data_IF_317484415986
#
_entry.id   IF_317484415986
#
_cell.length_a   1.000
_cell.length_b   1.000
_cell.length_c   1.000
_cell.angle_alpha   90.00
_cell.angle_beta   90.00
_cell.angle_gamma   90.00
#
_symmetry.space_group_name_H-M   'P 1'
#
loop_
_entity.id
_entity.type
_entity.pdbx_description
1 polymer ?
#
# COMPACT_ATOMS: atom_id res chain seq x y z
N UNK A 1 -14.16 0.34 -9.14
CA UNK A 1 -13.38 1.36 -8.00
C UNK A 1 -13.76 2.48 -8.93
N UNK A 2 -13.63 3.35 -7.90
CA UNK A 2 -13.91 4.82 -8.63
C UNK A 2 -12.42 5.26 -8.17
N UNK A 3 -11.51 6.53 -9.16
CA UNK A 3 -10.88 7.46 -9.00
C UNK A 3 -11.04 8.50 -7.81
N UNK A 4 -10.44 8.20 -7.31
CA UNK A 4 -10.69 9.65 -5.92
C UNK A 4 -8.96 9.71 -4.85
N UNK A 5 -9.24 10.86 -4.85
CA UNK A 5 -7.61 11.02 -4.56
C UNK A 5 -7.73 11.24 -2.46
N UNK A 6 -7.02 11.16 -1.76
CA UNK A 6 -6.51 12.00 -0.34
C UNK A 6 -7.23 13.25 -0.33
N UNK A 7 -6.65 14.77 -1.00
CA UNK A 7 -7.15 15.91 -1.33
C UNK A 7 -8.22 16.27 -1.10
N UNK A 8 -9.25 14.83 -1.45
CA UNK A 8 -10.79 15.62 -1.87
C UNK A 8 -11.56 14.08 -0.73
N UNK A 9 -10.59 13.80 0.26
CA UNK A 9 -11.42 12.86 1.25
C UNK A 9 -10.85 13.29 2.80
N UNK A 10 -11.83 14.27 3.18
CA UNK A 10 -12.04 14.58 4.26
C UNK A 10 -12.57 13.63 5.25
N UNK A 11 -12.92 12.50 5.04
CA UNK A 11 -13.27 11.49 6.02
C UNK A 11 -14.69 10.51 6.27
N UNK A 12 -15.28 9.90 7.18
CA UNK A 12 -16.47 8.89 6.70
C UNK A 12 -16.84 8.58 8.01
N UNK A 13 -18.22 8.17 7.63
CA UNK A 13 -18.90 7.67 8.97
C UNK A 13 -18.85 5.98 8.58
N UNK A 14 -18.23 5.82 10.28
CA UNK A 14 -17.70 4.17 10.62
C UNK A 14 -18.85 3.91 11.52
N UNK A 15 -20.04 2.27 11.34
CA UNK A 15 -20.20 1.88 12.01
C UNK A 15 -19.62 1.55 13.30
N UNK A 16 -20.04 1.92 14.66
CA UNK A 16 -19.15 1.47 15.83
C UNK A 16 -19.68 0.43 16.31
N UNK A 17 -21.50 0.25 16.30
CA UNK A 17 -22.19 -0.75 16.71
C UNK A 17 -23.60 -0.68 15.75
N UNK A 18 -24.01 -2.18 15.68
CA UNK A 18 -25.25 -2.74 15.00
C UNK A 18 -25.84 -3.47 15.62
N UNK A 19 -27.21 -2.58 16.00
CA UNK A 19 -28.14 -3.77 17.24
C UNK A 19 -29.57 -4.01 16.50
N UNK A 20 -30.19 -4.66 16.60
CA UNK A 20 -31.72 -5.65 16.26
C UNK A 20 -32.18 -4.91 17.55
N UNK A 21 -33.25 -4.12 17.00
CA UNK A 21 -34.58 -3.83 18.20
C UNK A 21 -35.64 -3.55 17.19
N UNK A 22 -36.74 -4.72 17.86
CA UNK A 22 -38.21 -4.80 17.14
C UNK A 22 -37.68 -5.34 15.71
N UNK A 23 -37.18 -6.04 15.23
CA UNK A 23 -36.82 -6.60 13.76
C UNK A 23 -36.11 -5.46 13.09
N UNK A 24 -35.62 -4.60 13.42
CA UNK A 24 -35.41 -3.25 12.46
C UNK A 24 -33.93 -3.01 13.04
N UNK A 25 -32.63 -2.97 11.86
CA UNK A 25 -31.62 -2.67 12.57
C UNK A 25 -31.25 -1.50 12.97
N UNK A 26 -30.94 -1.13 14.13
CA UNK A 26 -30.56 0.16 14.05
C UNK A 26 -28.58 -0.14 14.06
N UNK A 27 -28.37 1.34 13.98
CA UNK A 27 -26.48 1.08 13.27
C UNK A 27 -26.31 2.79 14.22
N UNK A 28 -25.21 2.25 15.17
CA UNK A 28 -24.60 3.86 15.62
C UNK A 28 -23.51 4.12 14.84
N UNK A 29 -23.38 5.42 14.42
CA UNK A 29 -22.20 5.57 13.79
C UNK A 29 -21.55 6.98 13.89
N UNK A 30 -20.16 7.04 13.84
CA UNK A 30 -19.50 8.35 14.18
C UNK A 30 -18.43 8.29 13.07
N UNK A 31 -18.69 9.69 12.81
CA UNK A 31 -17.52 10.36 11.33
C UNK A 31 -16.30 10.45 12.25
N UNK A 32 -15.44 9.67 11.46
CA UNK A 32 -13.73 9.96 11.90
C UNK A 32 -13.25 10.94 10.58
N UNK A 33 -12.47 11.72 10.95
CA UNK A 33 -12.19 12.63 10.04
C UNK A 33 -10.76 12.17 9.99
N UNK A 34 -10.36 12.40 8.19
CA UNK A 34 -9.21 12.06 7.85
C UNK A 34 -8.30 13.13 8.42
N UNK A 35 -6.90 12.63 9.37
CA UNK A 35 -6.22 13.65 9.57
C UNK A 35 -5.00 13.47 9.13
N UNK A 36 -5.12 13.12 7.96
CA UNK A 36 -4.00 12.36 7.15
C UNK A 36 -3.19 13.70 6.24
N UNK A 37 -2.43 14.44 6.08
CA UNK A 37 -1.81 15.28 5.21
C UNK A 37 -0.76 14.76 4.31
N UNK A 38 -0.87 13.73 3.18
CA UNK A 38 0.56 13.25 2.86
C UNK A 38 1.17 14.48 1.92
N UNK A 39 2.19 15.05 1.83
CA UNK A 39 3.01 15.84 1.56
C UNK A 39 4.26 14.69 0.98
N UNK A 40 4.70 14.82 -0.26
CA UNK A 40 5.48 14.41 -1.34
C UNK A 40 6.08 15.31 -2.44
N UNK A 41 7.28 15.43 -2.43
CA UNK A 41 8.08 16.68 -3.41
C UNK A 41 7.90 15.68 -4.48
N UNK A 42 8.16 14.49 -4.78
CA UNK A 42 8.60 13.52 -6.35
C UNK A 42 7.47 13.19 -6.84
N UNK A 43 6.50 12.82 -6.51
CA UNK A 43 5.37 12.31 -6.96
C UNK A 43 5.73 10.53 -7.46
N UNK A 44 6.75 9.86 -5.84
CA UNK A 44 7.01 8.80 -6.60
C UNK A 44 6.74 8.15 -5.07
N UNK A 45 5.86 6.94 -5.57
CA UNK A 45 6.19 5.56 -4.12
C UNK A 45 6.39 4.06 -4.25
N UNK A 46 6.69 3.70 -3.13
CA UNK A 46 7.22 2.10 -3.69
C UNK A 46 6.27 1.74 -2.68
N UNK A 47 5.33 0.21 -3.43
CA UNK A 47 4.96 -0.77 -2.03
C UNK A 47 5.70 -1.49 -2.18
N UNK A 48 5.41 -2.27 -0.98
CA UNK A 48 6.54 -3.16 -0.70
C UNK A 48 5.66 -4.08 0.10
N UNK A 49 5.90 -5.31 -0.37
CA UNK A 49 5.09 -7.04 0.08
C UNK A 49 6.13 -8.19 0.23
N UNK A 50 5.66 -8.78 0.88
CA UNK A 50 6.59 -10.24 1.48
C UNK A 50 6.92 -11.02 0.12
N UNK A 51 6.76 -11.01 -1.04
CA UNK A 51 7.34 -12.12 -2.27
C UNK A 51 7.89 -12.08 -1.86
N UNK A 52 8.90 -13.11 -2.48
CA UNK A 52 10.01 -14.04 -2.36
C UNK A 52 11.00 -13.26 -3.52
N UNK A 53 10.57 -12.55 -4.39
CA UNK A 53 11.36 -11.83 -5.35
C UNK A 53 12.10 -10.09 -4.23
N UNK A 54 11.13 -10.08 -3.41
CA UNK A 54 11.84 -8.86 -3.00
C UNK A 54 13.31 -8.91 -1.40
N UNK A 55 12.90 -10.53 -1.56
CA UNK A 55 14.44 -11.26 -0.48
C UNK A 55 15.52 -10.42 -1.32
N UNK A 56 15.59 -10.29 -2.73
CA UNK A 56 17.05 -9.89 -4.18
C UNK A 56 17.35 -8.86 -3.35
N UNK A 57 16.40 -7.79 -2.84
CA UNK A 57 16.79 -6.28 -2.65
C UNK A 57 16.76 -6.20 -1.16
N UNK A 58 17.96 -5.16 -0.75
CA UNK A 58 18.53 -4.75 0.29
C UNK A 58 17.04 -3.71 0.71
N UNK A 59 16.09 -3.49 0.89
CA UNK A 59 14.77 -2.93 1.19
C UNK A 59 15.41 -1.91 2.55
N UNK A 60 16.17 -1.78 3.04
CA UNK A 60 16.66 -0.90 4.49
C UNK A 60 17.62 -0.19 3.57
N UNK A 61 17.32 0.23 2.29
CA UNK A 61 17.89 1.47 1.28
C UNK A 61 16.89 2.62 1.38
N UNK A 62 15.76 2.11 1.64
CA UNK A 62 14.45 2.79 1.08
C UNK A 62 14.20 3.37 2.71
N UNK A 63 14.77 2.42 3.91
CA UNK A 63 14.06 3.52 5.23
C UNK A 63 15.17 4.78 5.27
N UNK A 64 14.18 5.99 5.78
CA UNK A 64 14.96 7.31 5.03
C UNK A 64 15.37 7.92 3.95
N UNK A 65 15.23 7.09 2.95
CA UNK A 65 15.87 7.88 1.41
C UNK A 65 15.67 9.03 1.45
N UNK A 66 16.48 10.04 1.05
CA UNK A 66 16.42 10.90 1.14
C UNK A 66 16.04 11.78 -0.72
N UNK A 67 16.70 10.57 -1.72
CA UNK A 67 15.90 11.29 -2.84
C UNK A 67 16.93 12.61 -3.42
N UNK A 68 18.14 12.08 -3.42
CA UNK A 68 18.95 12.97 -4.31
C UNK A 68 18.83 14.50 -3.89
N UNK A 69 19.34 15.44 -4.88
CA UNK A 69 19.44 16.63 -4.24
C UNK A 69 17.65 17.52 -4.54
N UNK A 70 17.43 18.27 -3.29
CA UNK A 70 16.25 18.39 -2.69
C UNK A 70 15.09 17.76 -2.48
N UNK A 71 15.57 15.87 -2.79
CA UNK A 71 14.47 15.47 -1.96
C UNK A 71 13.67 15.03 -4.24
N UNK A 72 13.87 15.64 -5.18
CA UNK A 72 13.58 15.35 -6.03
C UNK A 72 13.05 14.10 -6.53
N UNK A 73 14.03 12.72 -5.80
CA UNK A 73 13.81 11.49 -6.46
C UNK A 73 13.58 10.48 -5.10
N UNK A 74 12.77 11.06 -3.77
CA UNK A 74 12.38 11.05 -2.74
C UNK A 74 11.39 10.24 -2.60
N UNK A 75 11.43 8.57 -2.50
CA UNK A 75 10.43 7.69 -2.57
C UNK A 75 9.84 7.91 -0.93
N UNK A 76 8.05 7.85 -0.92
CA UNK A 76 7.38 7.24 0.33
C UNK A 76 7.28 5.28 0.10
N UNK A 77 7.39 5.00 1.13
CA UNK A 77 7.14 3.74 1.33
C UNK A 77 5.75 3.43 1.56
N UNK A 78 5.28 2.55 0.87
CA UNK A 78 3.86 1.84 1.58
C UNK A 78 4.15 0.30 2.10
N UNK A 79 3.86 0.01 3.00
CA UNK A 79 4.14 -1.78 3.61
C UNK A 79 3.02 -2.51 4.00
N UNK A 80 3.06 -4.03 3.61
CA UNK A 80 2.19 -5.04 4.12
C UNK A 80 2.87 -6.13 4.81
N UNK A 81 1.77 -6.74 5.39
CA UNK A 81 2.73 -8.25 4.88
C UNK A 81 3.68 -8.55 6.40
N UNK A 82 5.36 -9.05 5.96
CA UNK A 82 6.39 -9.30 7.25
C UNK A 82 7.55 -8.05 6.92
N UNK A 83 7.16 -6.92 5.38
CA UNK A 83 8.11 -5.65 5.95
C UNK A 83 8.10 -4.83 7.00
N UNK A 84 7.22 -4.89 7.87
CA UNK A 84 7.24 -4.35 9.35
C UNK A 84 8.52 -4.71 10.35
N UNK A 85 8.76 -6.33 9.78
CA UNK A 85 10.13 -6.33 10.42
C UNK A 85 11.16 -6.21 10.17
N UNK A 86 11.72 -5.52 9.33
CA UNK A 86 12.65 -5.19 8.42
C UNK A 86 13.06 -3.84 8.35
N UNK A 87 12.03 -2.86 7.99
CA UNK A 87 12.17 -1.66 7.89
C UNK A 87 10.93 -0.90 8.04
N UNK A 88 11.38 1.03 8.83
CA UNK A 88 9.73 1.27 9.30
C UNK A 88 9.82 2.14 8.17
N UNK A 89 8.04 2.02 7.62
CA UNK A 89 7.94 2.35 6.01
C UNK A 89 6.86 3.72 6.59
N UNK A 90 6.93 5.14 5.54
CA UNK A 90 5.96 5.79 5.78
C UNK A 90 4.60 5.65 5.83
N UNK A 91 4.11 4.90 5.75
CA UNK A 91 2.77 4.18 5.31
C UNK A 91 2.70 2.47 5.91
N UNK A 92 1.88 2.15 6.78
CA UNK A 92 2.02 0.77 6.78
C UNK A 92 0.33 -0.02 6.70
N UNK A 93 0.08 -1.12 5.69
CA UNK A 93 -1.32 -1.80 6.31
C UNK A 93 -1.45 -3.00 7.10
N UNK A 94 -2.36 -3.15 7.91
CA UNK A 94 -2.50 -4.39 8.49
C UNK A 94 -3.97 -4.22 8.75
N UNK A 95 -4.46 -6.00 9.11
CA UNK A 95 -5.74 -5.95 9.45
C UNK A 95 -5.44 -7.13 10.20
N UNK A 96 -4.49 -7.79 10.54
CA UNK A 96 -3.99 -9.04 11.19
C UNK A 96 -3.87 -8.58 12.73
N UNK A 97 -4.87 -8.87 13.74
CA UNK A 97 -4.55 -8.77 15.10
C UNK A 97 -3.32 -8.67 16.04
N UNK A 98 -2.60 -9.65 15.32
CA UNK A 98 -0.96 -9.60 16.19
C UNK A 98 -0.06 -9.15 16.01
N UNK A 99 0.09 -9.11 14.03
CA UNK A 99 0.04 -7.63 13.78
C UNK A 99 0.33 -6.41 14.20
N UNK A 100 -0.59 -6.09 14.50
CA UNK A 100 -0.94 -4.66 15.13
C UNK A 100 -0.16 -4.67 16.31
N UNK A 101 -0.74 -5.49 16.73
CA UNK A 101 -0.42 -5.32 18.48
C UNK A 101 1.24 -5.54 18.40
N UNK A 102 1.80 -6.14 17.93
CA UNK A 102 3.36 -5.94 17.72
C UNK A 102 3.73 -4.49 17.34
N UNK A 103 2.92 -4.04 16.40
CA UNK A 103 3.50 -2.67 15.67
C UNK A 103 3.24 -1.75 16.95
N UNK A 104 2.32 -1.66 17.99
CA UNK A 104 2.16 -1.32 18.67
C UNK A 104 2.89 -0.71 20.09
N UNK A 105 3.05 -2.59 20.50
CA UNK A 105 4.00 -2.75 21.54
C UNK A 105 5.40 -2.50 20.98
N UNK A 106 6.09 -2.33 19.92
CA UNK A 106 7.40 -2.30 19.25
C UNK A 106 7.38 -0.97 18.77
N UNK A 107 6.68 0.18 19.14
CA UNK A 107 6.94 1.13 18.80
C UNK A 107 6.74 2.09 17.22
N UNK A 108 6.32 0.77 16.31
CA UNK A 108 6.20 1.38 15.14
C UNK A 108 5.72 2.29 14.37
N UNK A 109 4.43 2.28 15.22
CA UNK A 109 3.15 3.50 15.06
C UNK A 109 3.62 4.52 15.32
N UNK A 110 4.65 4.61 15.80
CA UNK A 110 5.78 6.77 16.53
C UNK A 110 5.81 6.72 15.27
N UNK A 111 6.54 6.06 13.86
CA UNK A 111 7.15 6.40 13.16
C UNK A 111 6.55 6.02 12.00
N UNK A 112 5.46 5.44 11.55
CA UNK A 112 4.70 4.73 10.48
C UNK A 112 3.25 5.19 10.93
N UNK A 113 2.50 5.57 9.50
CA UNK A 113 1.10 5.99 9.81
C UNK A 113 0.54 4.76 9.28
N UNK A 114 -0.06 3.93 10.17
CA UNK A 114 -0.78 2.44 10.39
C UNK A 114 -2.14 2.43 9.69
N UNK A 115 -2.11 2.02 8.89
CA UNK A 115 -3.66 1.99 8.40
C UNK A 115 -4.79 0.31 8.37
N UNK A 116 -5.65 0.51 9.20
CA UNK A 116 -6.42 -0.76 9.29
C UNK A 116 -8.43 -0.21 9.31
N UNK A 117 -8.67 -1.46 9.57
CA UNK A 117 -10.51 -1.94 9.60
C UNK A 117 -10.85 -1.06 10.49
N UNK A 118 -11.99 -0.02 10.83
CA UNK A 118 -12.38 0.36 11.60
C UNK A 118 -12.95 -0.42 12.91
N UNK A 119 -13.39 -1.83 12.99
CA UNK A 119 -13.28 -2.72 14.44
C UNK A 119 -11.90 -2.70 15.07
N UNK A 120 -10.88 -2.38 13.91
CA UNK A 120 -9.44 -2.56 15.07
C UNK A 120 -9.24 -1.44 15.43
N UNK A 121 -9.54 -0.14 15.27
CA UNK A 121 -9.26 1.46 15.80
C UNK A 121 -9.65 1.04 17.28
N UNK A 122 -11.02 0.53 17.33
CA UNK A 122 -11.43 0.76 18.35
C UNK A 122 -10.46 -0.27 19.29
N UNK A 123 -10.12 -0.94 19.01
CA UNK A 123 -9.34 -1.99 19.52
C UNK A 123 -8.04 -1.14 20.16
N UNK A 124 -7.37 -0.35 19.23
CA UNK A 124 -5.93 0.56 19.22
C UNK A 124 -6.28 2.18 19.41
N UNK A 125 -7.10 2.28 19.89
CA UNK A 125 -7.49 4.03 20.09
C UNK A 125 -6.43 4.78 19.89
N UNK A 126 -6.38 5.74 19.41
CA UNK A 126 -5.13 6.74 19.13
C UNK A 126 -4.08 6.57 18.01
N UNK A 127 -3.96 5.00 17.77
CA UNK A 127 -2.76 4.15 17.19
C UNK A 127 -2.69 4.64 16.04
N UNK A 128 -3.52 3.67 15.15
CA UNK A 128 -4.42 3.42 13.99
C UNK A 128 -5.18 4.50 13.48
N UNK A 129 -4.81 4.41 11.92
CA UNK A 129 -5.37 4.99 10.86
C UNK A 129 -6.41 4.15 10.33
N UNK A 130 -7.71 4.82 9.80
CA UNK A 130 -9.04 3.85 9.26
C UNK A 130 -8.69 3.76 7.88
N UNK A 131 -8.64 2.56 7.40
CA UNK A 131 -8.30 2.65 5.55
C UNK A 131 -9.41 3.01 4.85
N UNK A 132 -9.26 4.50 4.20
CA UNK A 132 -10.48 5.35 3.55
C UNK A 132 -11.38 4.32 2.68
N UNK A 133 -12.42 4.92 2.51
CA UNK A 133 -13.55 4.21 1.68
C UNK A 133 -14.52 3.03 1.86
N UNK A 134 -14.00 2.15 3.09
CA UNK A 134 -14.49 1.09 3.47
C UNK A 134 -13.77 0.16 2.52
N UNK A 135 -12.29 0.01 1.51
CA UNK A 135 -12.03 -0.60 0.77
C UNK A 135 -11.88 -2.16 1.64
N UNK A 136 -12.21 -3.13 0.08
CA UNK A 136 -12.57 -4.52 0.65
C UNK A 136 -11.07 -4.95 0.10
N UNK A 137 -9.58 -4.30 -0.38
CA UNK A 137 -8.80 -4.97 -0.56
C UNK A 137 -7.85 -5.85 0.33
N UNK A 138 -6.77 -6.58 -0.32
CA UNK A 138 -5.96 -7.29 0.44
C UNK A 138 -5.25 -5.93 1.02
N UNK A 139 -4.28 -6.66 2.04
CA UNK A 139 -3.26 -5.67 2.57
C UNK A 139 -2.57 -5.16 1.39
N UNK A 140 -1.73 -5.69 0.57
CA UNK A 140 -0.89 -5.43 -0.37
C UNK A 140 -1.47 -4.60 -1.58
N UNK A 141 -2.56 -5.30 -1.89
CA UNK A 141 -3.30 -3.91 -2.59
C UNK A 141 -4.01 -2.98 -2.18
N UNK A 142 -3.74 -2.52 -0.75
CA UNK A 142 -4.37 -1.80 -0.67
C UNK A 142 -3.12 -0.67 0.06
N UNK A 143 -1.72 -0.96 0.24
CA UNK A 143 -0.90 -0.45 -0.20
C UNK A 143 -0.57 0.25 -1.26
N UNK A 144 -0.88 -0.64 -2.28
CA UNK A 144 -0.86 0.25 -4.05
C UNK A 144 -1.86 1.45 -4.33
N UNK A 145 -2.93 0.64 -3.55
CA UNK A 145 -4.29 1.49 -3.37
C UNK A 145 -3.91 3.07 -3.09
N UNK A 146 -3.48 2.53 -1.62
CA UNK A 146 -2.98 4.25 -0.80
C UNK A 146 -1.98 5.17 -1.31
N UNK A 147 -1.30 4.16 -2.33
CA UNK A 147 -0.18 4.99 -3.00
C UNK A 147 -0.67 6.16 -3.74
N UNK A 148 -1.58 5.73 -4.78
CA UNK A 148 -2.55 5.93 -5.95
C UNK A 148 -3.07 7.03 -5.51
N UNK A 149 -4.17 6.77 -4.20
CA UNK A 149 -5.29 7.54 -3.63
C UNK A 149 -4.29 8.90 -3.09
N UNK A 150 -3.28 8.88 -2.76
CA UNK A 150 -2.09 9.59 -2.05
C UNK A 150 -1.61 10.31 -3.38
N UNK A 151 -2.10 10.54 -4.75
CA UNK A 151 -1.73 11.32 -5.92
C UNK A 151 -0.48 11.05 -5.99
N UNK A 152 0.32 9.77 -5.99
CA UNK A 152 1.34 9.58 -6.42
C UNK A 152 1.20 9.20 -8.40
N UNK A 153 2.01 9.63 -8.90
CA UNK A 153 2.14 9.76 -10.07
C UNK A 153 2.99 8.40 -11.14
N UNK A 154 4.31 7.69 -9.87
CA UNK A 154 4.55 6.51 -10.37
C UNK A 154 4.83 5.67 -9.10
N UNK A 155 4.26 4.62 -9.41
CA UNK A 155 4.48 3.52 -7.78
C UNK A 155 4.98 2.85 -8.31
N UNK A 156 6.13 1.84 -8.06
CA UNK A 156 6.99 0.93 -7.80
C UNK A 156 6.29 -0.02 -6.87
N UNK A 157 6.04 -1.51 -7.86
CA UNK A 157 5.95 -2.56 -6.53
C UNK A 157 7.24 -3.48 -6.72
N UNK A 158 7.34 -4.06 -5.10
CA UNK A 158 8.66 -4.60 -4.84
C UNK A 158 8.08 -5.91 -3.94
N UNK A 159 8.40 -6.74 -4.22
CA UNK A 159 7.69 -8.35 -3.64
C UNK A 159 6.25 -8.54 -4.25
N UNK A 160 5.37 -8.06 -5.11
CA UNK A 160 4.49 -8.56 -5.93
C UNK A 160 4.78 -10.08 -7.05
N UNK A 161 4.72 -10.64 -6.28
CA UNK A 161 4.87 -12.09 -6.98
C UNK A 161 3.42 -13.00 -7.31
N UNK A 162 3.14 -13.37 -8.59
CA UNK A 162 2.45 -14.01 -9.26
C UNK A 162 3.28 -15.57 -10.08
N UNK A 163 3.03 -16.25 -8.61
CA UNK A 163 3.50 -18.24 -9.30
C UNK A 163 2.43 -18.85 -9.65
N UNK A 164 1.73 -20.08 -10.54
CA UNK A 164 1.03 -20.44 -10.76
C UNK A 164 -0.26 -20.59 -10.05
N UNK A 165 -1.27 -20.00 -9.92
CA UNK A 165 -2.14 -20.30 -8.91
C UNK A 165 -2.06 -19.74 -7.59
N UNK A 166 -1.31 -18.67 -7.36
CA UNK A 166 -0.82 -18.14 -6.21
C UNK A 166 -1.14 -16.69 -6.20
N UNK A 167 -1.62 -15.64 -5.40
CA UNK A 167 -2.10 -14.36 -5.64
C UNK A 167 -3.12 -13.52 -6.59
N UNK A 168 -3.38 -14.71 -7.22
CA UNK A 168 -4.94 -14.29 -7.97
C UNK A 168 -5.57 -13.48 -7.71
N UNK A 169 -6.15 -13.23 -6.40
CA UNK A 169 -6.94 -12.35 -6.35
C UNK A 169 -6.19 -11.20 -5.89
N UNK A 170 -5.04 -11.10 -5.39
CA UNK A 170 -3.92 -9.78 -5.66
C UNK A 170 -3.93 -9.22 -6.82
N UNK A 171 -3.44 -10.24 -8.06
CA UNK A 171 -3.29 -9.45 -9.19
C UNK A 171 -4.67 -9.08 -9.45
N UNK A 172 -5.73 -9.66 -9.75
CA UNK A 172 -6.86 -9.20 -10.04
C UNK A 172 -7.14 -7.84 -9.43
N UNK A 173 -7.00 -7.36 -7.78
CA UNK A 173 -7.22 -5.88 -7.40
C UNK A 173 -6.39 -5.42 -7.69
N UNK A 174 -4.87 -5.44 -8.14
CA UNK A 174 -3.87 -4.62 -8.20
C UNK A 174 -4.48 -4.01 -9.60
N UNK A 175 -5.01 -5.52 -10.78
CA UNK A 175 -4.79 -4.84 -11.73
C UNK A 175 -6.56 -3.72 -12.56
N UNK A 176 -7.09 -4.13 -10.96
CA UNK A 176 -8.67 -3.20 -11.03
C UNK A 176 -8.46 -1.58 -10.54
N UNK A 177 -7.16 -1.68 -9.51
CA UNK A 177 -6.53 -0.11 -9.27
C UNK A 177 -5.98 0.05 -10.59
N UNK A 178 -4.85 -0.69 -11.43
CA UNK A 178 -4.73 -0.25 -12.52
C UNK A 178 -5.57 0.54 -13.72
N UNK A 179 -6.27 0.04 -13.23
CA UNK A 179 -7.58 0.31 -14.71
C UNK A 179 -8.09 1.89 -14.29
N UNK A 180 -8.24 1.87 -12.89
CA UNK A 180 -9.07 3.31 -11.98
C UNK A 180 -8.10 4.10 -12.34
N UNK A 181 -7.02 4.20 -11.95
CA UNK A 181 -5.95 5.61 -12.01
C UNK A 181 -4.96 5.52 -13.04
N UNK A 182 -5.13 5.70 -14.32
CA UNK A 182 -5.27 5.59 -15.70
C UNK A 182 -3.94 6.53 -15.88
N UNK A 183 -3.81 7.44 -15.43
CA UNK A 183 -2.87 8.50 -15.28
C UNK A 183 -1.52 7.96 -14.36
N UNK A 184 -1.69 7.19 -13.22
CA UNK A 184 -0.89 6.79 -12.74
C UNK A 184 0.00 5.68 -13.41
N UNK A 185 1.08 5.83 -13.31
CA UNK A 185 2.27 4.63 -13.82
C UNK A 185 2.81 3.82 -12.41
N UNK A 186 2.47 2.49 -12.89
CA UNK A 186 3.00 1.61 -12.19
C UNK A 186 3.51 0.52 -12.35
N UNK A 187 4.57 0.33 -12.13
CA UNK A 187 6.01 -0.32 -12.42
C UNK A 187 6.52 -1.72 -11.44
N UNK A 188 6.15 -2.76 -11.89
CA UNK A 188 7.19 -3.87 -10.95
C UNK A 188 8.21 -4.09 -11.02
N UNK A 189 8.91 -3.90 -9.92
CA UNK A 189 10.56 -3.98 -9.65
C UNK A 189 10.26 -5.74 -9.49
N UNK A 190 11.53 -6.14 -10.09
CA UNK A 190 11.77 -7.86 -9.83
C UNK A 190 13.25 -8.11 -10.92
N UNK A 191 13.30 -8.87 -10.17
CA UNK A 191 14.93 -9.38 -11.20
C UNK A 191 14.49 -10.23 -12.36
N UNK A 192 15.32 -10.26 -13.49
CA UNK A 192 15.08 -10.75 -14.66
C UNK A 192 16.11 -12.01 -14.61
N UNK A 193 16.14 -13.39 -14.45
CA UNK A 193 17.00 -14.44 -14.58
C UNK A 193 17.03 -14.99 -16.08
N UNK A 194 17.99 -14.82 -16.45
CA UNK A 194 18.06 -15.39 -18.13
C UNK A 194 17.05 -14.94 -19.05
N UNK A 195 16.49 -13.53 -19.01
CA UNK A 195 15.59 -13.05 -19.49
C UNK A 195 13.99 -13.50 -19.31
N UNK A 196 13.77 -14.08 -18.55
CA UNK A 196 12.71 -14.71 -18.24
C UNK A 196 12.80 -14.03 -16.53
N UNK A 197 11.53 -13.48 -15.88
CA UNK A 197 10.91 -13.48 -14.80
C UNK A 197 10.64 -15.10 -14.58
N UNK A 198 11.13 -15.13 -13.26
CA UNK A 198 10.78 -16.57 -12.84
C UNK A 198 9.24 -16.70 -12.58
N UNK A 199 8.65 -15.50 -12.20
CA UNK A 199 7.10 -15.65 -11.42
C UNK A 199 6.94 -14.65 -13.17
N UNK A 200 5.95 -14.71 -13.87
CA UNK A 200 4.93 -14.35 -14.41
C UNK A 200 4.11 -13.08 -14.18
N UNK A 201 4.37 -12.13 -14.57
CA UNK A 201 3.60 -11.00 -14.83
C UNK A 201 2.63 -11.49 -15.35
N UNK A 202 1.18 -11.51 -14.18
CA UNK A 202 -0.19 -11.54 -14.77
C UNK A 202 -0.60 -10.73 -16.79
N UNK A 203 -1.11 -11.92 -17.48
CA UNK A 203 -1.36 -10.88 -18.92
C UNK A 203 -1.99 -9.98 -18.64
N UNK A 204 -3.29 -9.81 -17.77
CA UNK A 204 -3.75 -8.49 -17.59
C UNK A 204 -3.45 -7.67 -17.21
N UNK A 205 -2.17 -7.95 -16.56
CA UNK A 205 -1.27 -6.12 -16.10
C UNK A 205 -0.14 -5.91 -17.32
N UNK A 206 -0.46 -6.99 -18.24
CA UNK A 206 0.62 -6.42 -19.70
C UNK A 206 -0.07 -5.34 -20.32
N UNK A 207 -1.72 -6.08 -20.67
CA UNK A 207 -2.42 -5.21 -21.16
C UNK A 207 -3.26 -3.50 -20.72
N UNK A 208 -2.34 -3.49 -19.38
CA UNK A 208 -2.88 -1.97 -19.07
C UNK A 208 -1.54 -1.11 -19.67
N UNK A 209 -2.08 -0.28 -20.17
CA UNK A 209 -1.43 0.92 -20.70
C UNK A 209 0.08 1.61 -19.26
N UNK A 210 -0.63 1.67 -18.74
CA UNK A 210 0.26 2.82 -17.57
C UNK A 210 1.11 1.43 -16.52
N UNK A 211 1.07 0.63 -17.15
CA UNK A 211 1.75 -0.98 -16.64
C UNK A 211 3.41 -0.69 -17.51
N UNK A 212 4.49 -1.24 -16.52
CA UNK A 212 5.78 -1.76 -17.17
C UNK A 212 6.39 -2.64 -16.15
N UNK A 213 7.55 -2.85 -16.31
CA UNK A 213 8.27 -3.95 -15.58
C UNK A 213 9.99 -3.12 -15.42
N UNK A 214 10.80 -3.06 -14.34
CA UNK A 214 12.11 -2.81 -14.52
C UNK A 214 13.03 -3.87 -13.65
N UNK A 215 13.97 -3.98 -13.90
CA UNK A 215 15.12 -4.78 -12.87
C UNK A 215 15.48 -3.57 -11.90
N UNK A 216 15.70 -4.23 -10.43
CA UNK A 216 16.26 -3.84 -9.22
C UNK A 216 17.25 -2.92 -9.98
N UNK A 217 18.60 -3.13 -10.35
CA UNK A 217 19.55 -2.52 -11.29
C UNK A 217 18.72 -0.94 -11.53
N UNK A 218 18.09 -1.00 -12.87
CA UNK A 218 17.34 -0.06 -13.21
C UNK A 218 16.85 0.81 -12.38
N UNK A 219 15.97 0.11 -10.95
CA UNK A 219 15.05 1.03 -10.22
C UNK A 219 16.09 1.94 -9.21
N UNK A 220 17.30 1.18 -9.01
CA UNK A 220 18.35 1.62 -8.29
C UNK A 220 18.63 3.26 -8.73
N UNK A 221 19.07 2.44 -9.78
CA UNK A 221 19.96 3.70 -10.52
C UNK A 221 18.57 4.79 -11.55
N UNK A 222 17.57 4.42 -11.23
CA UNK A 222 16.48 5.23 -11.97
C UNK A 222 15.91 6.03 -10.23
N UNK A 223 15.77 5.69 -9.23
CA UNK A 223 15.51 6.12 -7.68
C UNK A 223 16.38 6.67 -7.22
N UNK A 224 17.83 6.69 -7.81
CA UNK A 224 18.97 6.76 -6.49
C UNK A 224 19.08 6.38 -5.13
N UNK A 225 18.78 5.13 -5.20
CA UNK A 225 18.26 4.11 -3.93
C UNK A 225 19.77 3.29 -3.85
#
# INVERSE_FOLDING_TARGET
>A
MHERYRSDYEGEFVVTNSRIVDGKKIQDREWIKNPIENQHISGRAVAIYDGESREQFNIQRLQNHRGGILGKLRLQSYGSGRVCDEITCNFYVSKDLEVLQKLVDTQYVANTVVYSSAGKLLRFPGELYLIPLGTALLEPATAVWLAAFDGHQEIYMIGYDFDEGKNVKLARQVHEIMQTYTKTKFVRVSYLTRNRTRIDTPDTWKDCRNFSEMTYDQWISHCDV
#
